data_IF_652990175304
#
_entry.id   IF_652990175304
#
_cell.length_a   1.000
_cell.length_b   1.000
_cell.length_c   1.000
_cell.angle_alpha   90.00
_cell.angle_beta   90.00
_cell.angle_gamma   90.00
#
_symmetry.space_group_name_H-M   'P 1'
#
loop_
_entity.id
_entity.type
_entity.pdbx_description
1 polymer ?
#
# COMPACT_ATOMS: atom_id res chain seq x y z
N UNK A 1 -0.24 -11.89 9.86
CA UNK A 1 0.04 -11.02 10.22
C UNK A 1 1.31 -10.58 10.85
N UNK A 2 1.24 -9.51 10.91
CA UNK A 2 2.66 -9.15 11.30
C UNK A 2 2.64 -8.68 12.85
N UNK A 3 3.58 -9.16 13.57
CA UNK A 3 3.59 -9.44 15.35
C UNK A 3 4.67 -8.57 15.96
N UNK A 4 5.77 -8.13 15.30
CA UNK A 4 6.71 -7.17 15.53
C UNK A 4 7.44 -6.57 14.64
N UNK A 5 7.75 -5.38 14.95
CA UNK A 5 8.34 -4.64 13.61
C UNK A 5 10.09 -3.98 15.02
N UNK A 6 10.88 -3.72 14.10
CA UNK A 6 12.36 -2.95 14.48
C UNK A 6 12.40 -2.64 12.96
N UNK A 7 12.75 -1.05 13.10
CA UNK A 7 12.98 0.13 12.24
C UNK A 7 14.83 0.55 12.76
N UNK A 8 15.51 1.07 12.63
CA UNK A 8 16.87 1.83 12.73
C UNK A 8 17.30 2.67 11.02
N UNK A 9 17.55 3.96 11.20
CA UNK A 9 17.65 5.03 10.58
C UNK A 9 17.10 4.70 8.86
N UNK A 10 16.02 4.59 9.20
CA UNK A 10 14.92 4.88 8.04
C UNK A 10 14.30 5.94 7.69
N UNK A 11 14.52 6.42 6.99
CA UNK A 11 14.40 8.02 6.66
C UNK A 11 14.19 8.78 7.67
N UNK A 12 13.31 9.87 8.53
CA UNK A 12 13.07 10.32 9.41
C UNK A 12 13.55 9.49 10.70
N UNK A 13 13.11 8.39 10.91
CA UNK A 13 13.30 7.33 12.26
C UNK A 13 14.51 6.90 12.47
N UNK A 14 14.90 7.30 13.30
CA UNK A 14 16.36 6.62 13.94
C UNK A 14 16.27 5.12 14.47
N UNK A 15 14.78 4.51 15.41
CA UNK A 15 14.75 4.05 15.98
C UNK A 15 13.19 3.40 15.94
N UNK A 16 12.51 2.57 15.75
CA UNK A 16 11.59 1.84 16.15
C UNK A 16 11.65 0.63 16.54
N UNK A 17 10.65 0.38 17.65
CA UNK A 17 10.59 -0.79 18.49
C UNK A 17 9.00 -1.18 18.03
N UNK A 18 8.42 -1.89 18.02
CA UNK A 18 7.15 -2.11 17.92
C UNK A 18 6.63 -3.78 18.31
N UNK A 19 6.51 -4.37 19.49
CA UNK A 19 5.75 -5.52 19.99
C UNK A 19 5.02 -5.80 20.16
N UNK A 20 4.51 -6.91 19.96
CA UNK A 20 2.37 -7.34 20.09
C UNK A 20 1.92 -6.90 19.08
N UNK A 21 2.23 -6.22 17.96
CA UNK A 21 0.90 -5.93 17.39
C UNK A 21 -0.48 -6.72 17.10
N UNK A 22 -1.12 -5.95 17.14
CA UNK A 22 -2.54 -6.41 17.20
C UNK A 22 -3.36 -6.48 16.04
N UNK A 23 -4.77 -7.45 15.96
CA UNK A 23 -5.27 -7.08 14.66
C UNK A 23 -5.81 -5.28 14.16
N UNK A 24 -5.66 -4.81 15.38
CA UNK A 24 -5.80 -2.94 15.14
C UNK A 24 -4.48 -2.42 15.80
N UNK A 25 -3.87 -1.13 15.39
CA UNK A 25 -2.79 -0.69 15.68
C UNK A 25 -3.13 0.84 15.18
N UNK A 26 -2.97 1.80 16.21
CA UNK A 26 -2.93 2.56 16.02
C UNK A 26 -1.06 3.78 15.89
N UNK A 27 -0.98 4.16 15.07
CA UNK A 27 -0.14 5.36 14.95
C UNK A 27 0.03 7.03 14.71
N UNK A 28 0.23 7.37 16.25
CA UNK A 28 -0.29 8.48 16.08
C UNK A 28 1.21 9.45 16.48
N UNK A 29 1.62 10.42 16.38
CA UNK A 29 2.67 11.90 16.52
C UNK A 29 2.37 13.18 14.94
N UNK A 30 3.43 13.54 15.62
CA UNK A 30 3.40 15.40 15.20
C UNK A 30 3.80 14.88 13.81
N UNK A 31 3.37 15.97 12.49
CA UNK A 31 3.60 16.07 10.92
C UNK A 31 5.51 16.20 11.16
N UNK A 32 5.89 15.15 10.33
CA UNK A 32 7.07 14.88 10.22
C UNK A 32 7.78 13.85 10.86
N UNK A 33 6.85 13.10 11.64
CA UNK A 33 7.47 12.23 12.83
C UNK A 33 7.98 10.76 12.67
N UNK A 34 7.55 10.74 10.78
CA UNK A 34 8.08 9.45 9.78
C UNK A 34 6.77 8.54 9.89
N UNK A 35 5.48 8.49 10.34
CA UNK A 35 4.37 8.08 10.46
C UNK A 35 3.97 7.44 8.79
N UNK A 36 3.82 8.28 7.88
CA UNK A 36 3.63 7.58 6.62
C UNK A 36 4.81 6.56 5.95
N UNK A 37 6.08 7.15 6.58
CA UNK A 37 7.10 6.12 6.31
C UNK A 37 7.00 4.50 7.04
N UNK A 38 6.80 4.79 8.00
CA UNK A 38 6.36 3.61 8.74
C UNK A 38 5.29 2.77 8.15
N UNK A 39 4.59 3.35 7.93
CA UNK A 39 3.51 2.84 6.84
C UNK A 39 3.47 2.05 5.52
N UNK A 40 4.61 2.85 4.73
CA UNK A 40 5.43 2.64 3.42
C UNK A 40 6.68 1.44 3.42
N UNK A 41 7.09 1.57 5.06
CA UNK A 41 7.91 0.17 5.21
C UNK A 41 7.43 -0.85 5.21
N UNK A 42 6.31 -1.06 5.73
CA UNK A 42 5.47 -2.31 6.24
C UNK A 42 4.99 -2.66 4.63
N UNK A 43 4.19 -2.00 4.35
CA UNK A 43 3.96 -1.89 2.81
C UNK A 43 4.98 -2.53 2.08
N UNK A 44 5.82 -2.48 1.74
CA UNK A 44 7.19 -2.69 0.66
C UNK A 44 7.39 -4.03 1.25
N UNK A 45 7.48 -4.62 2.87
CA UNK A 45 8.01 -5.80 3.38
C UNK A 45 6.68 -6.27 3.08
N UNK A 46 5.65 -6.03 2.90
CA UNK A 46 4.44 -6.76 2.64
C UNK A 46 4.11 -7.18 1.22
N UNK A 47 4.52 -6.63 0.55
CA UNK A 47 4.10 -6.81 -0.98
C UNK A 47 5.34 -7.44 -1.30
N UNK A 48 6.39 -6.96 -0.97
CA UNK A 48 7.60 -8.25 -1.18
C UNK A 48 7.50 -9.95 -1.09
N UNK A 49 6.62 -10.44 0.05
CA UNK A 49 6.04 -11.00 0.36
C UNK A 49 5.28 -11.92 0.12
N UNK A 50 4.37 -11.12 -0.69
CA UNK A 50 3.12 -11.46 -1.67
C UNK A 50 3.31 -11.82 -2.97
N UNK A 51 4.80 -10.53 -3.54
CA UNK A 51 5.17 -11.13 -4.60
C UNK A 51 6.22 -12.45 -5.09
N UNK A 52 6.62 -12.74 -3.99
CA UNK A 52 7.91 -13.80 -3.96
C UNK A 52 7.65 -15.03 -4.21
N UNK A 53 7.45 -15.59 -5.17
CA UNK A 53 7.32 -17.00 -5.52
C UNK A 53 5.83 -17.00 -6.05
N UNK A 54 5.06 -16.18 -6.67
CA UNK A 54 3.91 -16.21 -6.89
C UNK A 54 3.54 -16.15 -8.53
N UNK A 55 2.69 -17.18 -9.00
CA UNK A 55 3.04 -17.90 -10.23
C UNK A 55 4.35 -18.33 -11.00
N UNK A 56 4.28 -17.53 -11.73
CA UNK A 56 5.35 -18.16 -13.01
C UNK A 56 6.41 -16.60 -12.88
N UNK A 57 6.77 -16.16 -11.61
CA UNK A 57 8.07 -14.90 -11.08
C UNK A 57 9.07 -15.09 -10.95
N UNK A 58 10.07 -15.28 -11.94
CA UNK A 58 11.30 -15.27 -11.68
C UNK A 58 12.40 -14.81 -10.78
N UNK A 59 11.80 -13.77 -10.23
CA UNK A 59 12.33 -12.73 -9.57
C UNK A 59 12.81 -12.90 -8.06
N UNK A 60 13.97 -12.66 -7.47
CA UNK A 60 14.12 -13.02 -6.09
C UNK A 60 13.51 -12.13 -4.94
N UNK A 61 13.62 -12.13 -4.30
CA UNK A 61 12.58 -11.43 -2.85
C UNK A 61 13.79 -9.92 -2.80
N UNK A 62 14.57 -10.51 -3.15
CA UNK A 62 15.85 -8.83 -2.84
C UNK A 62 15.35 -7.81 -4.32
N UNK A 63 15.69 -8.79 -5.21
CA UNK A 63 14.72 -8.03 -6.61
C UNK A 63 13.46 -7.33 -6.45
N UNK A 64 12.85 -7.97 -6.07
CA UNK A 64 11.07 -7.73 -5.65
C UNK A 64 11.02 -6.50 -4.61
N UNK A 65 12.03 -6.63 -3.29
CA UNK A 65 12.53 -5.88 -2.18
C UNK A 65 13.19 -4.42 -3.17
N UNK A 66 13.72 -4.36 -3.88
CA UNK A 66 14.33 -3.35 -4.36
C UNK A 66 13.21 -2.29 -5.49
N UNK A 67 12.69 -3.54 -5.99
CA UNK A 67 11.74 -2.59 -7.36
C UNK A 67 10.62 -1.60 -6.37
N UNK A 68 10.29 -2.18 -4.86
CA UNK A 68 8.88 -1.90 -3.80
C UNK A 68 9.70 -1.04 -2.91
N UNK A 69 10.82 -0.68 -2.79
CA UNK A 69 11.52 0.10 -2.59
C UNK A 69 11.22 1.53 -3.03
N UNK A 70 12.14 1.24 -4.24
CA UNK A 70 12.53 2.45 -5.27
C UNK A 70 11.12 2.83 -6.03
N UNK A 71 9.94 2.16 -6.14
CA UNK A 71 8.88 2.63 -7.37
C UNK A 71 7.81 3.08 -5.31
N UNK A 72 8.03 3.14 -4.18
CA UNK A 72 7.45 3.35 -3.11
C UNK A 72 8.04 4.90 -2.75
N UNK A 73 8.98 4.47 -2.59
CA UNK A 73 9.82 6.18 -2.14
C UNK A 73 10.11 6.93 -3.13
N UNK A 74 10.72 6.60 -4.32
CA UNK A 74 10.42 7.36 -5.47
C UNK A 74 11.79 8.09 -5.04
N UNK A 75 13.13 7.69 -4.78
CA UNK A 75 14.30 8.44 -4.85
C UNK A 75 14.79 8.87 -6.08
N UNK A 76 15.22 9.99 -6.11
CA UNK A 76 15.79 11.15 -7.16
C UNK A 76 17.26 10.30 -8.19
N UNK A 77 18.31 9.66 -7.36
CA UNK A 77 18.93 9.12 -8.04
C UNK A 77 19.17 7.34 -8.64
N UNK A 78 18.26 7.18 -8.38
CA UNK A 78 17.56 5.43 -8.87
C UNK A 78 18.58 4.81 -8.22
N UNK A 79 18.38 5.60 -5.99
CA UNK A 79 19.86 4.57 -5.28
C UNK A 79 18.39 4.38 -4.06
N UNK A 80 18.31 3.35 -3.43
CA UNK A 80 17.64 3.06 -2.24
C UNK A 80 18.29 3.63 -1.16
N UNK A 81 20.16 3.95 -1.16
CA UNK A 81 20.40 4.88 0.43
C UNK A 81 20.01 5.95 0.51
N UNK A 82 19.30 6.78 -0.46
CA UNK A 82 18.38 7.54 0.36
C UNK A 82 17.45 7.98 1.24
N UNK A 83 17.04 6.68 1.30
CA UNK A 83 16.10 6.42 2.23
C UNK A 83 16.53 6.04 3.86
N UNK A 84 18.03 6.00 3.69
CA UNK A 84 18.70 5.60 5.17
C UNK A 84 18.76 7.22 5.73
N UNK A 85 18.40 7.52 6.94
CA UNK A 85 18.78 8.34 7.78
C UNK A 85 19.85 9.36 7.57
N UNK A 86 19.58 10.70 7.23
CA UNK A 86 20.59 11.70 7.17
C UNK A 86 21.83 12.16 7.90
N UNK A 87 22.78 12.15 7.65
CA UNK A 87 23.62 12.37 8.87
C UNK A 87 23.95 11.53 10.23
N UNK A 88 23.66 10.02 9.50
CA UNK A 88 23.83 8.47 10.63
C UNK A 88 25.51 8.35 9.75
N UNK A 89 26.45 7.63 9.70
CA UNK A 89 27.35 6.59 9.84
C UNK A 89 27.05 5.53 9.55
N UNK A 90 25.65 4.70 10.06
CA UNK A 90 25.30 3.75 10.41
C UNK A 90 24.08 3.14 9.52
N UNK A 91 24.17 2.40 8.67
CA UNK A 91 23.05 1.71 7.54
C UNK A 91 21.62 1.76 8.26
N UNK A 92 20.91 1.70 7.33
CA UNK A 92 19.24 1.44 7.87
C UNK A 92 19.24 -0.44 8.26
N UNK A 93 18.48 -0.61 9.34
CA UNK A 93 17.82 -2.09 9.34
C UNK A 93 16.53 -1.76 9.65
N UNK A 94 15.66 -3.00 9.10
CA UNK A 94 14.47 -3.27 9.06
C UNK A 94 14.26 -5.02 9.43
N UNK A 95 13.46 -4.98 10.49
CA UNK A 95 13.04 -6.77 10.77
C UNK A 95 11.86 -6.71 10.56
N UNK A 96 10.99 -7.48 10.62
CA UNK A 96 9.59 -7.76 11.32
C UNK A 96 9.36 -9.50 11.46
N UNK A 97 8.11 -9.82 12.04
CA UNK A 97 8.00 -10.75 12.08
C UNK A 97 6.39 -10.88 11.73
N UNK A 98 6.27 -12.17 10.80
CA UNK A 98 5.42 -12.62 10.10
C UNK A 98 4.86 -13.70 10.17
N UNK A 99 3.57 -13.74 10.58
CA UNK A 99 3.34 -14.96 11.23
C UNK A 99 4.34 -16.18 11.96
N UNK A 100 4.86 -15.73 13.00
CA UNK A 100 6.19 -16.25 13.59
C UNK A 100 6.87 -16.59 12.66
N UNK A 101 7.41 -15.91 11.76
CA UNK A 101 8.68 -15.63 10.71
C UNK A 101 9.06 -14.96 10.28
N UNK A 102 10.32 -14.67 10.64
CA UNK A 102 11.42 -13.37 10.27
C UNK A 102 11.53 -13.24 8.77
N UNK A 103 11.31 -12.06 9.14
CA UNK A 103 11.93 -11.12 7.21
C UNK A 103 12.61 -9.79 7.81
N UNK A 104 13.71 -9.63 7.50
CA UNK A 104 14.79 -8.78 7.52
C UNK A 104 15.71 -8.26 6.28
N UNK A 105 16.13 -7.20 6.31
CA UNK A 105 17.31 -6.68 5.71
C UNK A 105 18.17 -5.64 5.70
N UNK A 106 18.80 -5.05 5.60
CA UNK A 106 19.79 -3.81 5.84
C UNK A 106 20.34 -3.33 4.27
N UNK A 107 21.03 -1.98 4.32
CA UNK A 107 21.98 -1.54 3.43
C UNK A 107 22.22 -0.14 4.07
N UNK A 108 23.60 0.53 3.59
CA UNK A 108 23.77 1.73 4.06
C UNK A 108 23.71 3.21 3.18
N UNK A 109 23.75 3.64 2.89
CA UNK A 109 23.71 5.33 1.99
C UNK A 109 24.24 5.04 0.74
N UNK A 110 25.27 4.22 0.50
CA UNK A 110 26.11 3.87 -0.65
C UNK A 110 25.34 3.29 -1.56
N UNK A 111 24.59 2.44 -0.85
CA UNK A 111 23.79 1.04 -1.62
C UNK A 111 22.63 0.78 -2.62
N UNK A 112 23.48 0.79 -3.66
CA UNK A 112 22.75 1.07 -5.12
C UNK A 112 21.30 -0.17 -5.05
N UNK A 113 21.68 -1.71 -4.99
CA UNK A 113 20.78 -2.39 -4.99
C UNK A 113 21.16 -3.87 -4.28
N UNK A 114 22.02 -3.49 -3.59
CA UNK A 114 22.29 -4.80 -2.28
C UNK A 114 21.69 -4.53 -1.15
N UNK A 115 21.42 -6.13 -0.32
CA UNK A 115 21.30 -6.02 0.69
C UNK A 115 22.13 -6.90 1.47
N UNK A 116 22.54 -6.00 2.72
CA UNK A 116 23.47 -6.85 3.64
C UNK A 116 23.18 -6.64 5.23
N UNK A 117 22.46 -7.20 6.51
CA UNK A 117 22.09 -8.69 6.07
C UNK A 117 20.38 -8.49 5.27
N UNK A 118 20.14 -9.68 4.94
CA UNK A 118 18.79 -10.04 4.21
C UNK A 118 18.84 -11.82 4.58
N UNK A 119 17.50 -11.57 5.18
CA UNK A 119 16.67 -13.38 5.36
C UNK A 119 15.30 -12.90 5.46
N UNK A 120 14.72 -14.28 4.21
CA UNK A 120 13.13 -14.26 4.31
C UNK A 120 13.04 -15.53 5.05
N UNK A 121 12.43 -15.68 5.98
CA UNK A 121 11.77 -17.12 6.54
C UNK A 121 10.35 -17.02 6.08
N UNK A 122 9.80 -16.14 5.55
CA UNK A 122 8.18 -16.08 5.20
C UNK A 122 7.72 -17.03 4.07
N UNK A 123 7.14 -17.96 4.30
CA UNK A 123 6.50 -18.59 3.00
C UNK A 123 5.42 -17.84 2.02
N UNK A 124 5.70 -18.33 0.69
CA UNK A 124 4.92 -17.61 -0.04
C UNK A 124 3.45 -17.24 0.24
N UNK A 125 2.95 -16.29 -0.01
CA UNK A 125 1.69 -15.46 0.35
C UNK A 125 0.75 -15.88 -0.29
N UNK A 126 -0.86 -16.20 -0.40
CA UNK A 126 -1.74 -16.15 -1.27
C UNK A 126 -2.58 -14.87 -1.31
N UNK A 127 -2.79 -14.45 0.09
CA UNK A 127 -3.31 -12.79 0.26
C UNK A 127 -2.76 -11.73 0.08
N UNK A 128 -3.55 -11.44 -0.38
CA UNK A 128 -2.67 -9.61 -0.54
C UNK A 128 -3.14 -8.52 0.74
N UNK A 129 -1.98 -7.59 0.72
CA UNK A 129 -1.98 -6.61 1.15
C UNK A 129 -2.90 -5.16 0.69
N UNK A 130 -3.64 -4.35 1.12
CA UNK A 130 -3.57 -2.91 0.80
C UNK A 130 -3.67 -1.84 1.47
N UNK A 131 -2.87 -1.19 0.74
CA UNK A 131 -2.37 0.76 1.35
C UNK A 131 -3.71 1.49 1.08
N UNK A 132 -4.30 1.96 1.87
CA UNK A 132 -5.16 3.28 1.69
C UNK A 132 -4.08 4.87 2.06
N UNK A 133 -4.15 5.60 0.65
CA UNK A 133 -3.11 6.50 0.92
C UNK A 133 -4.07 7.84 1.10
N UNK A 134 -3.17 8.98 1.65
CA UNK A 134 -3.73 10.04 1.99
C UNK A 134 -4.84 10.71 1.10
N UNK A 135 -4.26 10.39 0.03
CA UNK A 135 -5.21 11.34 -1.40
C UNK A 135 -5.99 10.70 -2.20
N UNK A 136 -6.69 10.97 -2.37
CA UNK A 136 -8.07 10.65 -3.49
C UNK A 136 -7.36 9.99 -4.74
N UNK A 137 -7.89 8.74 -4.87
CA UNK A 137 -7.70 7.75 -5.95
C UNK A 137 -8.78 7.63 -6.95
N UNK A 138 -10.29 7.19 -6.68
CA UNK A 138 -11.01 6.93 -7.07
C UNK A 138 -11.56 7.85 -8.59
N UNK A 139 -11.31 9.33 -8.60
CA UNK A 139 -11.14 10.45 -9.80
C UNK A 139 -9.90 10.28 -10.72
N UNK A 140 -8.70 10.01 -9.95
CA UNK A 140 -7.26 10.08 -10.22
C UNK A 140 -7.36 8.28 -11.17
N UNK A 141 -7.59 7.32 -10.87
CA UNK A 141 -7.38 6.12 -10.79
C UNK A 141 -6.62 5.82 -12.45
N UNK A 142 -7.38 6.17 -13.46
CA UNK A 142 -7.15 6.08 -15.02
C UNK A 142 -5.72 6.88 -15.19
N UNK A 143 -5.27 8.39 -15.13
CA UNK A 143 -4.00 8.73 -14.76
C UNK A 143 -3.15 8.25 -13.68
N UNK A 144 -3.51 7.62 -12.27
CA UNK A 144 -2.60 6.84 -11.97
C UNK A 144 -1.72 5.37 -12.96
N UNK A 145 -2.96 4.74 -13.64
CA UNK A 145 -2.48 3.69 -14.17
C UNK A 145 -1.59 4.18 -15.24
N UNK A 146 -2.30 5.09 -16.37
CA UNK A 146 -1.90 5.49 -17.57
C UNK A 146 -0.10 5.89 -16.98
N UNK A 147 -0.14 6.60 -15.95
CA UNK A 147 1.34 7.37 -15.82
C UNK A 147 2.13 5.97 -14.99
N UNK A 148 1.76 5.75 -14.54
CA UNK A 148 2.65 4.62 -13.71
C UNK A 148 2.70 3.12 -14.18
N UNK A 149 1.71 2.57 -15.37
CA UNK A 149 2.04 1.32 -15.96
C UNK A 149 2.13 1.34 -17.62
N UNK A 150 2.35 2.33 -18.18
CA UNK A 150 2.80 3.22 -19.36
C UNK A 150 3.66 3.62 -19.28
N UNK A 151 3.68 4.91 -18.76
CA UNK A 151 4.94 5.55 -19.04
C UNK A 151 6.54 5.38 -18.11
N UNK A 152 5.41 4.82 -16.68
CA UNK A 152 7.12 4.74 -16.17
C UNK A 152 7.42 5.36 -14.99
N UNK A 153 6.26 6.96 -14.86
CA UNK A 153 6.81 8.08 -14.32
C UNK A 153 6.72 7.52 -12.70
N UNK A 154 7.20 8.83 -12.02
CA UNK A 154 7.11 9.15 -10.80
C UNK A 154 5.64 10.20 -10.50
N UNK A 155 5.27 10.34 -9.51
CA UNK A 155 4.82 10.85 -9.18
C UNK A 155 3.48 10.41 -8.00
N UNK A 156 2.95 9.38 -8.78
CA UNK A 156 1.99 8.05 -7.57
C UNK A 156 3.01 7.04 -7.48
N UNK A 157 3.09 7.15 -6.24
CA UNK A 157 3.92 5.79 -5.67
C UNK A 157 3.23 4.05 -6.29
N UNK A 158 3.45 3.18 -5.33
CA UNK A 158 3.43 1.87 -5.49
C UNK A 158 2.09 1.73 -4.72
N UNK A 159 1.90 2.64 -3.83
CA UNK A 159 0.78 2.49 -3.13
C UNK A 159 -0.80 2.79 -3.83
N UNK A 160 -0.52 3.76 -4.51
CA UNK A 160 -1.82 4.01 -5.49
C UNK A 160 -1.79 3.74 -6.40
N UNK A 161 -1.03 2.69 -6.80
CA UNK A 161 -0.71 2.01 -8.30
C UNK A 161 -1.76 1.02 -7.81
N UNK A 162 -1.14 0.01 -6.84
CA UNK A 162 -2.06 -0.96 -6.18
C UNK A 162 -3.29 -0.61 -5.68
N UNK A 163 -3.55 0.35 -5.12
CA UNK A 163 -5.06 0.20 -4.65
C UNK A 163 -6.09 0.55 -6.59
N UNK A 164 -5.37 1.63 -7.27
CA UNK A 164 -5.85 1.54 -8.55
C UNK A 164 -6.42 0.24 -9.04
N UNK A 165 -5.33 -0.72 -9.32
CA UNK A 165 -5.57 -1.69 -9.58
C UNK A 165 -6.24 -2.81 -9.09
N UNK A 166 -6.31 -2.98 -7.86
CA UNK A 166 -7.40 -3.01 -6.90
C UNK A 166 -8.87 -2.86 -7.32
N UNK A 167 -8.92 -1.90 -7.21
CA UNK A 167 -10.11 -0.93 -7.51
C UNK A 167 -10.80 -0.97 -8.99
N UNK A 168 -9.61 -1.35 -9.91
CA UNK A 168 -10.15 -1.85 -11.42
C UNK A 168 -10.72 -3.14 -11.28
N UNK A 169 -9.94 -4.14 -10.43
CA UNK A 169 -10.41 -5.77 -10.59
C UNK A 169 -12.00 -6.12 -10.13
N UNK A 170 -12.03 -4.88 -9.33
CA UNK A 170 -13.49 -5.21 -8.38
C UNK A 170 -15.14 -5.45 -9.13
N UNK A 171 -15.56 -5.37 -10.50
CA UNK A 171 -16.41 -5.86 -11.06
C UNK A 171 -16.20 -7.39 -11.71
N UNK A 172 -15.72 -8.01 -10.63
CA UNK A 172 -16.10 -9.85 -10.83
C UNK A 172 -16.99 -10.10 -9.89
N UNK A 173 -18.29 -10.39 -9.95
CA UNK A 173 -19.07 -10.98 -8.82
C UNK A 173 -18.72 -12.16 -8.38
N UNK A 174 -17.75 -12.25 -7.24
CA UNK A 174 -16.51 -13.50 -7.14
C UNK A 174 -16.97 -13.69 -5.62
N UNK A 175 -18.00 -14.27 -5.18
CA UNK A 175 -18.60 -14.70 -3.77
C UNK A 175 -19.11 -13.54 -2.89
N UNK A 176 -20.38 -12.99 -2.91
CA UNK A 176 -21.19 -12.70 -1.56
C UNK A 176 -21.26 -13.33 -0.43
N UNK A 177 -19.93 -13.22 0.47
CA UNK A 177 -19.76 -13.54 2.13
C UNK A 177 -20.51 -12.72 2.65
N UNK A 178 -21.88 -13.40 3.48
CA UNK A 178 -22.67 -12.39 3.99
C UNK A 178 -22.04 -11.84 5.56
N UNK A 179 -20.81 -12.12 5.58
CA UNK A 179 -20.09 -10.76 6.54
C UNK A 179 -19.79 -9.66 5.74
N UNK A 180 -19.56 -9.95 4.78
CA UNK A 180 -19.68 -8.54 4.04
C UNK A 180 -20.36 -7.74 3.40
N UNK A 181 -21.57 -8.72 3.20
CA UNK A 181 -23.03 -7.98 2.53
C UNK A 181 -23.16 -6.82 4.10
N UNK A 182 -23.10 -7.21 4.96
CA UNK A 182 -24.11 -6.20 6.64
C UNK A 182 -22.76 -5.27 6.07
N UNK A 183 -21.89 -4.87 6.65
CA UNK A 183 -20.60 -4.37 6.13
C UNK A 183 -20.95 -3.31 4.79
N UNK A 184 -21.09 -3.78 3.67
CA UNK A 184 -21.33 -3.07 2.57
C UNK A 184 -22.91 -2.25 2.85
N UNK A 185 -24.02 -2.76 3.47
CA UNK A 185 -25.06 -2.28 3.19
C UNK A 185 -25.01 -1.43 4.87
N UNK A 186 -24.36 -1.45 5.52
CA UNK A 186 -24.13 -0.17 6.47
C UNK A 186 -23.14 1.14 5.94
N UNK A 187 -22.31 0.65 5.21
CA UNK A 187 -21.22 1.49 4.81
C UNK A 187 -22.70 2.41 3.50
N UNK A 188 -23.35 2.03 2.86
CA UNK A 188 -24.38 2.66 2.28
C UNK A 188 -25.46 3.60 2.49
N UNK A 189 -25.69 2.92 3.89
CA UNK A 189 -26.66 3.51 4.14
C UNK A 189 -26.33 4.73 5.27
N UNK A 190 -25.00 4.66 5.64
CA UNK A 190 -23.86 6.13 6.16
C UNK A 190 -23.59 6.98 4.86
N UNK A 191 -23.46 6.35 3.83
CA UNK A 191 -22.91 7.59 2.72
C UNK A 191 -24.33 7.99 2.01
N UNK A 192 -25.50 7.50 2.54
CA UNK A 192 -26.72 7.78 1.46
C UNK A 192 -26.67 7.50 -0.19
N UNK A 193 -25.80 5.89 -0.32
CA UNK A 193 -25.83 6.14 -1.23
C UNK A 193 -23.82 4.98 -1.64
N UNK A 194 -23.95 4.89 -2.67
CA UNK A 194 -23.12 4.35 -3.38
C UNK A 194 -22.21 4.71 -4.53
N UNK A 195 -20.14 3.93 -4.56
CA UNK A 195 -19.42 4.83 -5.78
C UNK A 195 -19.93 3.24 -6.37
N UNK A 196 -20.27 3.34 -7.84
CA UNK A 196 -19.87 2.40 -9.10
C UNK A 196 -19.15 2.90 -10.02
N UNK A 197 -18.75 2.02 -10.89
CA UNK A 197 -17.98 2.76 -11.82
C UNK A 197 -18.86 2.46 -13.17
N UNK A 198 -18.84 3.84 -13.87
CA UNK A 198 -19.56 3.54 -15.05
C UNK A 198 -18.95 2.94 -16.00
N UNK A 199 -19.31 1.80 -16.74
CA UNK A 199 -18.18 1.49 -18.24
C UNK A 199 -18.36 1.86 -19.32
N UNK A 200 -19.80 2.59 -19.58
CA UNK A 200 -19.70 3.17 -20.80
C UNK A 200 -18.93 4.71 -21.05
N UNK A 201 -18.87 5.33 -19.74
CA UNK A 201 -18.41 6.84 -19.73
C UNK A 201 -16.18 6.50 -19.10
N UNK A 202 -16.60 4.97 -18.90
CA UNK A 202 -14.61 4.64 -18.07
C UNK A 202 -14.85 5.38 -16.72
N UNK A 203 -15.62 5.57 -15.80
CA UNK A 203 -15.69 6.95 -14.95
C UNK A 203 -16.35 6.07 -13.61
N UNK A 204 -15.90 6.31 -12.64
CA UNK A 204 -16.91 6.50 -11.28
C UNK A 204 -17.49 7.45 -10.96
N UNK A 205 -18.35 7.12 -10.40
CA UNK A 205 -20.03 8.03 -9.87
C UNK A 205 -20.28 7.72 -8.86
N UNK A 206 -21.12 8.51 -8.64
CA UNK A 206 -21.95 8.39 -7.07
C UNK A 206 -23.20 7.78 -7.25
N UNK A 207 -24.08 7.14 -6.89
CA UNK A 207 -25.44 6.64 -7.10
C UNK A 207 -26.04 7.09 -5.41
N UNK A 208 -26.86 7.87 -5.71
CA UNK A 208 -27.35 8.38 -3.95
C UNK A 208 -28.33 7.21 -3.89
N UNK A 209 -29.37 7.52 -2.78
CA UNK A 209 -30.02 6.15 -2.04
C UNK A 209 -31.62 6.23 -3.45
N UNK A 210 -31.71 8.00 -4.23
CA UNK A 210 -32.61 7.98 -5.21
C UNK A 210 -32.41 7.75 -6.33
N UNK A 211 -30.98 7.02 -6.52
CA UNK A 211 -30.95 6.47 -7.77
C UNK A 211 -30.25 7.65 -8.54
N UNK A 212 -30.31 9.10 -8.65
CA UNK A 212 -29.45 9.81 -8.76
C UNK A 212 -28.04 9.98 -9.09
N UNK A 213 -27.51 9.96 -10.51
CA UNK A 213 -25.70 9.69 -10.31
C UNK A 213 -25.30 10.81 -10.41
N UNK A 214 -23.90 11.26 -9.68
CA UNK A 214 -23.41 12.67 -9.90
C UNK A 214 -22.14 12.27 -10.08
N UNK A 215 -21.31 12.77 -10.78
CA UNK A 215 -20.04 12.38 -11.44
C UNK A 215 -18.89 12.69 -9.93
N UNK A 216 -18.25 11.67 -10.03
CA UNK A 216 -17.13 11.73 -8.76
C UNK A 216 -16.40 12.54 -8.35
N UNK A 217 -16.45 13.78 -9.23
CA UNK A 217 -15.81 15.17 -9.16
C UNK A 217 -16.44 15.78 -8.21
N UNK A 218 -17.62 15.67 -8.37
CA UNK A 218 -18.50 16.37 -7.16
C UNK A 218 -18.86 15.72 -6.32
N UNK A 219 -18.61 14.76 -5.97
CA UNK A 219 -18.67 13.77 -4.74
C UNK A 219 -17.72 14.63 -3.73
N UNK A 220 -18.14 14.48 -2.12
CA UNK A 220 -17.31 15.01 -1.29
C UNK A 220 -16.48 13.80 -0.81
N UNK A 221 -15.00 14.19 -0.75
CA UNK A 221 -13.57 13.81 -0.35
C UNK A 221 -13.62 12.41 0.69
N UNK A 222 -14.28 12.47 1.79
CA UNK A 222 -15.08 11.75 3.10
C UNK A 222 -15.48 10.37 2.06
N UNK A 223 -16.97 10.89 1.36
CA UNK A 223 -17.67 9.68 0.73
C UNK A 223 -16.63 8.47 0.09
N UNK A 224 -15.38 9.47 -1.52
CA UNK A 224 -15.05 8.95 -2.09
C UNK A 224 -13.93 8.08 -1.44
N UNK A 225 -13.52 8.32 0.12
CA UNK A 225 -11.97 7.45 0.96
C UNK A 225 -12.98 6.34 1.50
N UNK A 226 -14.28 6.61 2.05
CA UNK A 226 -15.14 5.39 2.64
C UNK A 226 -15.27 4.59 2.10
N UNK A 227 -15.81 4.64 0.68
CA UNK A 227 -16.56 4.13 -0.51
C UNK A 227 -15.51 3.01 -0.94
N UNK A 228 -14.32 3.40 -0.79
CA UNK A 228 -12.88 2.21 -1.53
C UNK A 228 -13.41 1.45 -0.52
N UNK A 229 -13.89 1.37 0.98
CA UNK A 229 -14.15 0.15 1.71
C UNK A 229 -15.29 -0.86 1.18
N UNK A 230 -16.31 -0.03 0.68
CA UNK A 230 -17.28 -1.26 -0.12
C UNK A 230 -16.90 -1.28 -1.65
N UNK A 231 -15.93 -0.98 -2.11
CA UNK A 231 -15.39 -1.00 -3.52
C UNK A 231 -14.90 -2.42 -3.64
N UNK A 232 -13.53 -2.84 -2.36
CA UNK A 232 -13.01 -3.63 -1.96
C UNK A 232 -13.29 -4.30 -1.30
N UNK A 233 -15.26 -4.59 -1.01
CA UNK A 233 -14.95 -6.08 0.01
C UNK A 233 -16.09 -6.61 -1.19
#
# INVERSE_FOLDING_TARGET
>A
MITRLELTNFGPMNRVEWNDLGPINLVIGNNGSGKTFLLKSLYTAMRTLEEFRRGDDPRTAEEILWDKLYWTFQPDQKRIGDLVTKGTAEGLRFSCSVDGNAFSYGFDSETEKVFTPFDNRVPPRASNSVFLPAKEVLSLQKIILKSREREQDFGFDDTYLDLARALAQSTTQGKNYPEFADSRRRLEDMLGGKIEFDVVSDRWRFRNSDNWWFPIGMTAEGVKKIAILDTLL
#
